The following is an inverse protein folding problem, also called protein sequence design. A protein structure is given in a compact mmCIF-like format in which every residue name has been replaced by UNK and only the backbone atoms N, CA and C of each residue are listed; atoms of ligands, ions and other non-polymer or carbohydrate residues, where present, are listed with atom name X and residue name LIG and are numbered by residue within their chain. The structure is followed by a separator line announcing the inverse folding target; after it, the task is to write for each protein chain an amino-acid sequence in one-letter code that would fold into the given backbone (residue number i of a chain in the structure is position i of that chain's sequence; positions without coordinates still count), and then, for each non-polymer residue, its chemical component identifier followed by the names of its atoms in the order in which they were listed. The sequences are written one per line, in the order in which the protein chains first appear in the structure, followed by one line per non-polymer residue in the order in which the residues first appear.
data_IF_116224924341
#
_entry.id   IF_116224924341
#
_cell.length_a   1.000
_cell.length_b   1.000
_cell.length_c   1.000
_cell.angle_alpha   90.00
_cell.angle_beta   90.00
_cell.angle_gamma   90.00
#
_symmetry.space_group_name_H-M   'P 1'
#
loop_
_entity.id
_entity.type
_entity.pdbx_description
1 polymer ?
#
# COMPACT_ATOMS: atom_id res chain seq x y z
N UNK A 1 -15.51 6.75 20.75
CA UNK A 1 -15.10 6.36 21.98
C UNK A 1 -15.06 5.01 22.07
N UNK A 2 -15.61 3.78 21.82
CA UNK A 2 -15.52 2.25 22.25
C UNK A 2 -14.49 1.61 21.93
N UNK A 3 -13.73 2.16 20.46
CA UNK A 3 -12.44 1.84 19.87
C UNK A 3 -11.17 1.95 20.20
N UNK A 4 -11.64 3.94 21.13
CA UNK A 4 -10.08 4.79 21.78
C UNK A 4 -10.18 3.90 23.08
N UNK A 5 -11.62 3.52 23.75
CA UNK A 5 -11.49 2.70 25.22
C UNK A 5 -10.73 1.28 25.03
N UNK A 6 -11.14 0.68 23.73
CA UNK A 6 -9.82 -0.61 23.93
C UNK A 6 -8.71 -0.48 23.23
N UNK A 7 -8.65 0.46 22.27
CA UNK A 7 -6.93 1.07 21.91
C UNK A 7 -6.21 0.95 23.49
N UNK A 8 -7.04 2.12 24.12
CA UNK A 8 -6.27 2.41 25.52
C UNK A 8 -5.19 0.90 26.80
N UNK A 9 -6.20 -0.30 25.80
CA UNK A 9 -5.90 -1.45 27.47
C UNK A 9 -4.95 -2.20 26.43
N UNK A 10 -4.35 -1.95 25.50
CA UNK A 10 -3.08 -2.89 24.91
C UNK A 10 -2.14 -1.79 26.01
N UNK A 11 -1.21 -2.91 26.46
CA UNK A 11 -0.25 -2.58 26.81
C UNK A 11 1.19 -3.06 26.48
N UNK A 12 2.27 -2.66 26.56
CA UNK A 12 3.47 -3.41 26.58
C UNK A 12 4.26 -3.79 27.67
N UNK A 13 5.06 -5.44 27.94
CA UNK A 13 5.61 -5.50 29.14
C UNK A 13 6.83 -6.05 28.96
N UNK A 14 7.68 -5.34 28.93
CA UNK A 14 9.21 -5.97 28.90
C UNK A 14 9.41 -7.56 28.72
N UNK A 15 10.32 -8.05 28.49
CA UNK A 15 10.42 -9.90 28.91
C UNK A 15 11.03 -9.63 30.30
N UNK A 16 11.97 -8.87 30.46
CA UNK A 16 12.28 -8.85 32.27
C UNK A 16 11.21 -8.08 33.07
N UNK A 17 10.68 -7.29 32.91
CA UNK A 17 9.21 -7.12 33.72
C UNK A 17 8.55 -8.44 33.68
N UNK A 18 8.29 -9.03 32.21
CA UNK A 18 7.16 -10.23 32.38
C UNK A 18 8.23 -11.62 33.23
N UNK A 19 9.32 -11.67 33.31
CA UNK A 19 9.98 -12.88 34.08
C UNK A 19 9.08 -12.44 35.52
N UNK A 20 8.97 -11.62 36.36
CA UNK A 20 8.83 -10.87 37.79
C UNK A 20 7.58 -10.87 37.90
N UNK A 21 6.57 -11.20 37.16
CA UNK A 21 5.28 -10.77 37.05
C UNK A 21 5.23 -9.07 37.12
N UNK A 22 5.74 -8.26 36.88
CA UNK A 22 5.70 -7.08 36.50
C UNK A 22 5.10 -7.08 35.02
N UNK A 23 3.61 -6.66 34.90
CA UNK A 23 2.80 -6.79 33.52
C UNK A 23 2.92 -4.63 33.31
N UNK A 24 2.18 -4.82 32.30
CA UNK A 24 2.19 -2.93 31.60
C UNK A 24 3.09 -2.61 31.94
N UNK A 25 4.24 -3.00 32.08
CA UNK A 25 5.59 -2.36 32.11
C UNK A 25 6.65 -2.38 31.30
N UNK A 26 6.58 -1.97 30.05
CA UNK A 26 7.83 -1.96 29.24
C UNK A 26 8.63 -0.89 29.48
N UNK A 27 9.98 -0.71 29.92
CA UNK A 27 11.19 1.08 30.18
C UNK A 27 11.05 0.98 28.64
N UNK A 28 10.15 1.72 28.07
CA UNK A 28 9.84 2.63 26.73
C UNK A 28 10.88 4.02 26.95
N UNK A 29 11.75 4.36 26.24
CA UNK A 29 12.94 5.25 26.09
C UNK A 29 12.16 6.64 26.62
N UNK A 30 12.13 7.14 27.22
CA UNK A 30 11.33 8.66 27.47
C UNK A 30 11.47 9.44 26.37
N UNK A 31 12.18 9.14 25.13
CA UNK A 31 12.90 9.57 23.58
C UNK A 31 13.31 8.34 23.32
N UNK A 32 12.59 8.00 22.03
CA UNK A 32 13.51 7.38 21.33
C UNK A 32 14.52 8.24 20.30
N UNK A 33 15.66 8.20 20.94
CA UNK A 33 16.63 9.25 20.24
C UNK A 33 16.86 7.67 19.73
N UNK A 34 16.41 8.16 18.48
CA UNK A 34 16.74 6.94 17.33
C UNK A 34 18.32 7.56 16.97
N UNK A 35 19.22 6.82 17.23
CA UNK A 35 20.60 7.17 16.63
C UNK A 35 20.37 8.01 15.59
N UNK A 36 20.80 9.13 15.75
CA UNK A 36 20.81 9.93 14.60
C UNK A 36 21.60 9.55 13.24
N UNK A 37 21.43 8.62 12.69
CA UNK A 37 21.68 8.36 11.48
C UNK A 37 22.33 9.64 10.79
N UNK A 38 23.78 8.90 10.25
CA UNK A 38 24.45 10.03 9.34
C UNK A 38 23.96 10.40 8.28
N UNK A 39 23.62 11.68 7.88
CA UNK A 39 22.82 12.18 6.37
C UNK A 39 24.29 11.99 5.42
N UNK A 40 24.19 10.82 4.80
CA UNK A 40 25.63 10.35 3.85
C UNK A 40 25.31 11.38 2.76
N UNK A 41 25.91 11.83 2.21
CA UNK A 41 26.01 12.49 0.62
C UNK A 41 26.86 11.88 -0.11
N UNK A 42 27.05 12.29 -1.74
CA UNK A 42 27.15 12.06 -2.18
C UNK A 42 27.64 10.53 -3.40
N UNK A 43 27.98 10.03 -4.02
CA UNK A 43 27.21 8.56 -4.77
C UNK A 43 27.15 7.63 -4.51
N UNK A 44 28.18 7.30 -3.29
CA UNK A 44 28.05 5.83 -2.57
C UNK A 44 27.36 6.35 -1.33
N UNK A 45 26.34 6.93 -0.85
CA UNK A 45 25.80 7.73 0.37
C UNK A 45 24.46 6.46 0.54
N UNK A 46 23.90 5.60 -0.46
CA UNK A 46 22.97 4.72 -0.05
C UNK A 46 23.94 3.55 0.59
N UNK A 47 25.32 2.88 0.35
CA UNK A 47 25.86 2.30 0.72
C UNK A 47 26.50 1.89 2.25
N UNK A 48 26.81 3.65 2.33
CA UNK A 48 27.13 3.70 4.03
C UNK A 48 25.64 3.96 4.89
N UNK A 49 24.27 4.18 4.02
CA UNK A 49 23.10 3.81 5.33
C UNK A 49 22.88 2.29 5.01
N UNK A 50 22.93 2.04 4.19
CA UNK A 50 22.77 0.01 3.89
C UNK A 50 23.51 -0.85 5.02
N UNK A 51 25.11 -0.72 5.19
CA UNK A 51 26.13 -1.29 6.00
C UNK A 51 25.66 -0.24 7.47
N UNK A 52 25.32 1.07 7.59
CA UNK A 52 24.86 1.38 8.84
C UNK A 52 23.48 0.30 9.57
N UNK A 53 22.50 0.17 8.64
CA UNK A 53 21.21 -0.69 8.63
C UNK A 53 21.94 -2.74 8.76
N UNK A 54 22.50 -2.68 8.02
CA UNK A 54 22.71 -4.02 8.53
C UNK A 54 24.16 -4.41 9.51
N UNK A 55 24.63 -3.22 10.49
CA UNK A 55 24.91 -3.49 11.75
C UNK A 55 23.58 -2.85 13.23
N UNK A 56 22.44 -2.90 12.79
CA UNK A 56 21.56 -2.36 13.59
C UNK A 56 20.80 -3.51 13.98
N UNK A 57 20.37 -3.89 12.62
CA UNK A 57 19.75 -5.37 12.41
C UNK A 57 20.74 -6.01 11.17
N UNK A 58 21.09 -6.86 12.02
CA UNK A 58 21.68 -8.31 11.06
C UNK A 58 20.86 -8.67 10.30
N UNK A 59 21.03 -8.76 8.78
CA UNK A 59 20.57 -9.63 8.20
C UNK A 59 19.94 -11.76 9.03
N UNK A 60 18.82 -11.69 8.39
CA UNK A 60 18.52 -13.32 9.18
C UNK A 60 19.54 -14.15 8.13
N UNK A 61 19.13 -15.66 8.49
CA UNK A 61 19.72 -16.78 8.16
C UNK A 61 19.20 -17.07 6.74
N UNK A 62 17.46 -16.50 6.93
CA UNK A 62 17.14 -16.20 5.22
C UNK A 62 17.96 -15.98 4.32
N UNK A 63 18.07 -14.92 4.42
CA UNK A 63 18.69 -13.73 3.36
C UNK A 63 20.34 -13.86 3.29
N UNK A 64 21.11 -14.75 3.69
CA UNK A 64 22.36 -14.88 4.22
C UNK A 64 23.00 -15.43 2.58
N UNK A 65 22.29 -16.23 1.76
CA UNK A 65 22.96 -16.19 0.36
C UNK A 65 23.08 -15.09 -0.56
N UNK A 66 22.10 -14.28 -0.66
CA UNK A 66 22.11 -12.68 -1.32
C UNK A 66 22.91 -11.69 -0.50
N UNK A 67 23.11 -12.08 0.64
CA UNK A 67 23.83 -10.85 1.80
C UNK A 67 25.17 -11.32 1.86
N UNK A 68 25.77 -12.36 1.33
CA UNK A 68 26.98 -13.32 1.40
C UNK A 68 27.45 -12.32 -0.33
N UNK A 69 27.07 -11.99 -0.94
CA UNK A 69 27.28 -11.98 -2.17
C UNK A 69 27.64 -10.60 -2.42
N UNK A 70 27.30 -9.13 -1.47
CA UNK A 70 27.89 -8.05 -0.89
C UNK A 70 29.12 -7.91 -0.64
N UNK A 71 29.73 -8.93 -0.28
CA UNK A 71 31.09 -8.95 0.00
C UNK A 71 32.51 -8.81 -1.47
N UNK A 72 31.35 -8.56 -2.76
CA UNK A 72 32.06 -8.46 -3.99
C UNK A 72 31.97 -7.35 -4.64
N UNK A 73 31.15 -6.78 -3.45
CA UNK A 73 30.82 -5.00 -3.82
C UNK A 73 31.49 -4.16 -2.51
N UNK A 74 32.02 -4.78 -1.42
CA UNK A 74 32.56 -4.16 -0.02
C UNK A 74 31.81 -4.25 0.80
N UNK A 75 30.66 -4.85 0.67
CA UNK A 75 30.01 -4.87 1.85
C UNK A 75 29.96 -5.89 3.09
N UNK A 76 29.78 -5.87 4.08
CA UNK A 76 30.16 -7.22 5.04
C UNK A 76 29.04 -6.48 6.30
N UNK A 77 27.60 -7.38 6.63
CA UNK A 77 26.65 -7.45 7.66
C UNK A 77 28.06 -7.25 9.06
N UNK A 78 27.22 -6.45 9.85
CA UNK A 78 28.07 -5.90 11.11
C UNK A 78 29.57 -4.94 11.14
N UNK A 79 29.39 -4.70 9.61
CA UNK A 79 30.69 -3.69 9.22
C UNK A 79 30.46 -2.45 8.76
N UNK A 80 31.36 -1.37 8.97
CA UNK A 80 31.39 -0.43 8.61
C UNK A 80 32.02 -0.36 7.06
N UNK A 81 30.81 0.43 6.19
CA UNK A 81 31.44 0.46 4.49
C UNK A 81 32.53 1.16 4.36
N UNK A 82 34.09 0.51 4.04
CA UNK A 82 35.35 0.88 3.57
C UNK A 82 35.46 1.57 2.33
N UNK A 83 34.63 2.43 1.79
CA UNK A 83 34.91 1.85 0.14
C UNK A 83 36.29 2.83 -0.15
N UNK A 84 37.13 3.22 0.32
CA UNK A 84 38.60 3.36 0.39
C UNK A 84 39.25 1.89 -0.26
N UNK A 85 38.85 1.17 0.10
CA UNK A 85 39.58 -0.33 -0.05
C UNK A 85 39.43 -1.28 -1.13
N UNK A 86 38.30 -0.52 -2.04
CA UNK A 86 37.64 -0.57 -3.32
C UNK A 86 38.43 -0.13 -4.44
N UNK A 87 38.20 -0.39 -5.45
CA UNK A 87 39.09 -0.65 -6.83
C UNK A 87 38.19 0.74 -7.38
N UNK A 88 38.48 1.75 -8.42
CA UNK A 88 37.63 2.34 -9.39
C UNK A 88 36.69 1.93 -10.06
N UNK A 89 36.59 0.63 -10.06
CA UNK A 89 35.38 0.55 -11.26
C UNK A 89 34.35 -0.12 -10.48
N UNK A 90 34.64 -0.35 -9.02
CA UNK A 90 33.83 -0.82 -8.04
C UNK A 90 32.79 0.29 -7.57
N UNK A 91 33.89 1.39 -7.55
CA UNK A 91 33.21 2.86 -6.81
C UNK A 91 32.10 2.72 -7.96
N UNK A 92 32.42 3.13 -9.50
CA UNK A 92 31.80 3.64 -10.43
C UNK A 92 30.69 2.97 -10.73
N UNK A 93 30.74 1.69 -10.21
CA UNK A 93 29.50 0.44 -10.53
C UNK A 93 28.47 0.64 -9.36
N UNK A 94 28.65 1.26 -7.90
CA UNK A 94 28.21 0.92 -6.76
C UNK A 94 26.96 2.54 -7.45
N UNK A 95 27.92 3.33 -7.88
CA UNK A 95 27.39 5.35 -7.88
C UNK A 95 26.13 4.78 -8.67
N UNK A 96 26.55 4.40 -10.17
CA UNK A 96 25.44 3.48 -10.86
C UNK A 96 24.44 2.76 -10.53
N UNK A 97 24.54 2.03 -9.82
CA UNK A 97 24.02 1.18 -9.05
C UNK A 97 22.61 1.72 -8.54
N UNK A 98 23.38 2.52 -7.29
CA UNK A 98 22.39 3.45 -6.57
C UNK A 98 21.36 4.06 -7.25
N UNK A 99 21.69 4.86 -8.55
CA UNK A 99 20.42 5.31 -9.71
C UNK A 99 19.97 4.59 -10.50
N UNK A 100 20.39 3.44 -10.84
CA UNK A 100 19.50 2.66 -11.57
C UNK A 100 18.64 1.69 -10.45
N UNK A 101 19.20 1.52 -9.67
CA UNK A 101 18.28 0.52 -8.38
C UNK A 101 16.51 1.30 -8.13
N UNK A 102 16.45 2.60 -8.11
CA UNK A 102 15.87 3.82 -7.90
C UNK A 102 14.84 3.74 -9.03
N UNK A 103 14.97 3.83 -10.06
CA UNK A 103 14.63 3.52 -11.28
C UNK A 103 13.54 2.27 -11.63
N UNK A 104 14.40 1.91 -11.05
CA UNK A 104 14.07 0.06 -11.29
C UNK A 104 12.69 -0.09 -10.32
N UNK A 105 12.59 0.50 -9.40
CA UNK A 105 11.75 0.48 -8.55
C UNK A 105 10.90 1.12 -8.70
N UNK A 106 11.09 2.45 -8.60
CA UNK A 106 10.16 3.05 -9.61
C UNK A 106 9.30 2.51 -10.94
N UNK A 107 10.01 1.54 -11.63
CA UNK A 107 9.61 1.06 -12.78
C UNK A 107 8.48 0.06 -11.93
N UNK A 108 9.10 -0.90 -11.83
CA UNK A 108 8.32 -1.72 -10.91
C UNK A 108 6.86 -1.55 -10.06
N UNK A 109 7.04 -0.39 -9.27
CA UNK A 109 5.62 -0.14 -8.92
C UNK A 109 4.97 0.55 -9.64
N UNK A 110 5.24 1.02 -10.95
CA UNK A 110 4.20 1.88 -11.83
C UNK A 110 3.63 0.51 -12.57
N UNK A 111 4.06 -0.94 -12.47
CA UNK A 111 3.64 -1.88 -13.22
C UNK A 111 3.59 -2.93 -12.24
N UNK A 112 3.43 -2.83 -11.20
CA UNK A 112 3.39 -3.44 -9.75
C UNK A 112 1.65 -4.49 -9.72
N UNK A 113 2.04 -5.86 -9.54
CA UNK A 113 0.47 -6.32 -9.81
C UNK A 113 0.20 -6.79 -11.42
N UNK A 114 -0.77 -7.46 -11.28
CA UNK A 114 -1.32 -7.94 -12.39
C UNK A 114 -2.48 -6.88 -12.70
N UNK A 115 -2.59 -6.61 -14.05
CA UNK A 115 -3.62 -5.54 -14.66
C UNK A 115 -5.00 -6.33 -15.55
N UNK A 116 -5.97 -6.08 -14.51
CA UNK A 116 -7.56 -7.01 -15.16
C UNK A 116 -7.88 -6.60 -16.48
N UNK A 117 -8.95 -7.11 -17.07
CA UNK A 117 -9.43 -6.55 -18.66
C UNK A 117 -10.53 -5.34 -17.69
N UNK A 118 -10.75 -5.46 -16.77
CA UNK A 118 -11.61 -4.48 -15.57
C UNK A 118 -10.52 -3.21 -15.43
N UNK A 119 -9.35 -2.82 -15.75
CA UNK A 119 -8.53 -2.08 -15.59
C UNK A 119 -8.24 -2.05 -14.11
N UNK A 120 -8.77 -2.74 -13.27
CA UNK A 120 -8.20 -2.82 -11.74
C UNK A 120 -6.98 -3.87 -12.01
N UNK A 121 -6.09 -3.43 -10.74
CA UNK A 121 -4.52 -4.18 -10.64
C UNK A 121 -4.44 -4.47 -9.42
N UNK A 122 -4.18 -5.85 -9.02
CA UNK A 122 -3.82 -6.52 -8.34
C UNK A 122 -2.22 -6.79 -7.90
N UNK A 123 -2.04 -6.21 -6.97
CA UNK A 123 -0.95 -5.56 -6.44
C UNK A 123 -0.52 -6.40 -5.06
N UNK A 124 0.59 -7.08 -5.62
CA UNK A 124 1.60 -8.06 -4.58
C UNK A 124 1.41 -7.48 -3.19
N UNK A 125 0.54 -8.42 -2.84
CA UNK A 125 0.52 -8.45 -0.64
C UNK A 125 1.60 -8.98 -0.25
N UNK A 126 2.06 -8.38 0.67
CA UNK A 126 3.02 -9.28 2.08
C UNK A 126 4.37 -9.77 1.79
N UNK A 127 4.51 -10.78 2.74
CA UNK A 127 5.74 -11.68 2.78
C UNK A 127 6.34 -11.78 1.44
N UNK A 128 7.31 -11.71 1.31
CA UNK A 128 8.24 -11.60 0.12
C UNK A 128 8.75 -12.52 -0.30
N UNK A 129 9.49 -13.16 0.86
CA UNK A 129 10.85 -14.02 0.83
C UNK A 129 11.86 -13.15 0.65
N UNK A 130 12.47 -14.13 -0.80
CA UNK A 130 13.39 -13.81 -1.61
C UNK A 130 12.85 -12.81 -2.80
N UNK A 131 11.94 -12.34 -2.92
CA UNK A 131 11.70 -11.10 -3.88
C UNK A 131 12.01 -9.94 -3.88
N UNK A 132 13.35 -10.08 -3.19
CA UNK A 132 13.80 -8.45 -2.99
C UNK A 132 13.15 -7.27 -3.66
N UNK A 133 12.91 -7.14 -5.27
CA UNK A 133 12.37 -6.19 -5.96
C UNK A 133 10.74 -5.97 -5.17
N UNK A 134 9.96 -6.69 -5.54
CA UNK A 134 8.43 -7.25 -4.60
C UNK A 134 8.73 -6.25 -3.25
N UNK A 135 9.49 -6.46 -2.22
CA UNK A 135 9.58 -5.74 -1.16
C UNK A 135 10.13 -4.71 -1.08
N UNK A 136 11.09 -4.18 -1.79
CA UNK A 136 11.21 -2.60 -2.24
C UNK A 136 10.15 -1.96 -2.77
N UNK A 137 9.45 -2.47 -3.52
CA UNK A 137 8.08 -1.86 -4.25
C UNK A 137 7.14 -1.58 -3.29
N UNK A 138 6.76 -2.66 -1.95
CA UNK A 138 6.21 -2.91 -0.96
C UNK A 138 6.60 -1.45 -0.24
N UNK A 139 7.72 -1.80 0.49
CA UNK A 139 8.09 -0.65 1.39
C UNK A 139 7.90 0.40 0.90
N UNK A 140 8.29 0.97 -0.48
CA UNK A 140 7.94 2.49 -0.98
C UNK A 140 6.85 2.82 -1.16
N UNK A 141 5.75 2.11 -1.53
CA UNK A 141 4.32 2.11 -1.84
C UNK A 141 3.40 2.06 -0.72
N UNK A 142 3.63 1.33 0.44
CA UNK A 142 2.85 1.01 1.56
C UNK A 142 3.70 0.28 2.74
N UNK A 143 4.99 0.32 2.95
CA UNK A 143 5.72 0.27 3.89
C UNK A 143 5.38 -0.91 5.21
N UNK A 144 4.13 -1.10 4.98
CA UNK A 144 3.87 -2.24 5.75
C UNK A 144 2.57 -2.79 5.32
N UNK A 145 2.94 -3.36 3.84
CA UNK A 145 1.66 -3.80 3.31
C UNK A 145 1.46 -5.45 4.27
N UNK A 146 0.03 -5.48 4.74
CA UNK A 146 -0.19 -6.89 4.75
C UNK A 146 -0.02 -8.30 3.95
N UNK A 147 0.10 -9.03 4.90
CA UNK A 147 0.26 -10.44 3.86
C UNK A 147 -1.25 -10.85 3.53
N UNK A 148 -1.56 -10.92 2.54
CA UNK A 148 -2.87 -11.25 1.69
C UNK A 148 -3.51 -12.15 2.66
N UNK A 149 -3.78 -12.99 2.98
CA UNK A 149 -4.79 -13.92 4.26
C UNK A 149 -5.30 -12.29 5.40
N UNK A 150 -4.72 -11.10 5.30
CA UNK A 150 -5.51 -10.33 6.03
C UNK A 150 -5.94 -9.10 5.78
N UNK A 151 -4.83 -9.10 4.31
CA UNK A 151 -5.77 -8.33 3.45
C UNK A 151 -5.47 -8.14 1.83
N UNK A 152 -6.22 -8.18 0.95
CA UNK A 152 -6.03 -7.99 -0.36
C UNK A 152 -6.17 -6.60 -1.09
N UNK A 153 -5.99 -6.14 -2.31
CA UNK A 153 -5.58 -4.78 -2.41
C UNK A 153 -5.33 -4.83 -4.05
N UNK A 154 -6.55 -4.03 -4.60
CA UNK A 154 -7.01 -3.62 -6.02
C UNK A 154 -7.05 -2.02 -5.97
N UNK A 155 -6.17 -1.53 -6.97
CA UNK A 155 -6.15 -0.26 -7.44
C UNK A 155 -6.14 0.25 -8.51
N UNK A 156 -6.64 0.84 -8.97
CA UNK A 156 -6.91 1.94 -10.37
C UNK A 156 -6.73 3.10 -10.46
N UNK A 157 -6.18 3.46 -11.79
CA UNK A 157 -6.00 4.71 -12.28
C UNK A 157 -6.78 4.97 -13.25
N UNK A 158 -7.68 4.16 -14.19
CA UNK A 158 -8.35 4.24 -14.90
C UNK A 158 -9.78 3.68 -15.18
N UNK A 159 -10.80 4.12 -15.51
CA UNK A 159 -12.08 3.80 -15.67
C UNK A 159 -12.10 2.96 -16.96
N UNK A 160 -12.90 1.81 -17.08
CA UNK A 160 -12.96 1.27 -18.75
C UNK A 160 -14.09 1.85 -19.93
N UNK A 161 -13.60 2.24 -20.77
CA UNK A 161 -14.56 2.62 -21.49
C UNK A 161 -14.73 1.36 -22.47
N UNK A 162 -16.27 0.93 -22.53
CA UNK A 162 -16.87 0.38 -23.08
C UNK A 162 -16.96 -0.17 -25.00
N UNK A 163 -16.83 1.40 -25.47
CA UNK A 163 -16.51 2.01 -26.69
C UNK A 163 -15.63 1.72 -27.70
N UNK A 164 -14.66 1.67 -26.98
CA UNK A 164 -12.99 2.02 -27.52
C UNK A 164 -12.60 0.70 -26.98
N UNK A 165 -12.97 -0.07 -25.65
CA UNK A 165 -12.41 -1.79 -24.87
C UNK A 165 -11.01 -0.83 -24.17
N UNK A 166 -10.84 -0.10 -24.24
CA UNK A 166 -9.77 0.70 -23.54
C UNK A 166 -9.73 1.70 -21.87
N UNK A 167 -8.47 1.58 -21.26
CA UNK A 167 -8.72 2.25 -20.12
C UNK A 167 -8.72 4.04 -20.81
N UNK A 168 -9.56 4.76 -19.70
CA UNK A 168 -9.06 6.00 -19.38
C UNK A 168 -8.76 6.53 -18.24
N UNK A 169 -8.28 7.59 -17.74
CA UNK A 169 -7.43 8.02 -16.60
C UNK A 169 -8.39 8.61 -16.14
N UNK A 170 -8.84 8.17 -14.85
CA UNK A 170 -9.85 8.75 -13.91
C UNK A 170 -9.56 10.02 -13.50
N UNK A 171 -10.53 11.52 -13.46
CA UNK A 171 -10.00 12.47 -13.46
C UNK A 171 -11.59 13.47 -13.08
N UNK A 172 -11.30 14.28 -12.16
CA UNK A 172 -12.43 15.01 -11.56
C UNK A 172 -13.57 15.60 -12.27
N UNK A 173 -13.20 16.02 -13.76
CA UNK A 173 -13.94 16.44 -14.52
C UNK A 173 -15.51 15.74 -15.34
N UNK A 174 -15.10 14.35 -14.71
CA UNK A 174 -16.43 13.21 -14.62
C UNK A 174 -17.14 12.65 -13.58
N UNK A 175 -17.91 11.88 -14.10
CA UNK A 175 -18.76 11.22 -13.02
C UNK A 175 -18.02 9.93 -13.51
N UNK A 176 -18.09 9.09 -12.37
CA UNK A 176 -18.40 7.60 -12.39
C UNK A 176 -18.47 6.76 -11.70
N UNK A 177 -19.21 5.45 -12.09
CA UNK A 177 -19.53 4.64 -11.56
C UNK A 177 -18.69 3.53 -11.41
N UNK A 178 -19.08 2.72 -9.88
CA UNK A 178 -18.77 1.20 -9.73
C UNK A 178 -20.00 0.60 -9.73
N UNK A 179 -20.42 -0.24 -10.05
CA UNK A 179 -21.80 -1.01 -10.38
C UNK A 179 -21.28 -2.45 -9.68
N UNK A 180 -22.07 -2.62 -8.31
CA UNK A 180 -21.57 -4.22 -7.80
C UNK A 180 -22.73 -5.24 -7.50
N UNK A 181 -22.49 -5.98 -8.75
CA UNK A 181 -23.81 -6.95 -8.56
C UNK A 181 -23.66 -7.99 -6.75
N UNK A 182 -24.60 -8.27 -6.90
CA UNK A 182 -24.96 -8.74 -5.89
C UNK A 182 -23.76 -10.40 -5.40
N UNK A 183 -23.37 -10.68 -6.32
CA UNK A 183 -22.53 -11.81 -6.85
C UNK A 183 -20.67 -11.36 -6.19
N UNK A 184 -20.41 -10.48 -6.89
CA UNK A 184 -19.63 -9.36 -6.93
C UNK A 184 -18.82 -9.11 -5.85
N UNK A 185 -19.43 -8.81 -4.47
CA UNK A 185 -18.96 -8.27 -3.51
C UNK A 185 -18.35 -9.35 -2.78
N UNK A 186 -17.04 -8.39 -2.79
CA UNK A 186 -15.83 -9.19 -2.01
C UNK A 186 -16.55 -9.84 -0.78
N UNK A 187 -16.27 -11.10 -0.76
CA UNK A 187 -16.44 -11.98 0.40
C UNK A 187 -15.04 -12.08 1.44
N UNK A 188 -15.71 -11.91 2.89
CA UNK A 188 -14.53 -11.35 3.49
C UNK A 188 -15.07 -12.75 5.06
N UNK A 189 -14.35 -13.00 5.94
CA UNK A 189 -14.52 -13.68 7.18
C UNK A 189 -15.36 -13.09 8.13
N UNK A 190 -16.35 -13.76 9.15
CA UNK A 190 -16.82 -13.30 9.86
C UNK A 190 -16.39 -11.69 10.67
N UNK A 191 -15.10 -11.44 10.85
CA UNK A 191 -14.87 -9.84 11.06
C UNK A 191 -13.85 -9.35 9.82
N UNK A 192 -14.21 -9.69 8.82
CA UNK A 192 -13.55 -9.28 8.05
C UNK A 192 -14.90 -8.11 7.12
N UNK A 193 -14.28 -6.85 6.49
CA UNK A 193 -15.05 -6.47 6.02
C UNK A 193 -14.19 -5.83 4.27
N UNK A 194 -15.03 -4.82 3.45
CA UNK A 194 -14.56 -4.11 2.41
C UNK A 194 -14.07 -2.68 2.21
N UNK A 195 -13.66 -2.31 1.76
CA UNK A 195 -13.36 -0.50 1.64
C UNK A 195 -13.30 -0.25 0.37
N UNK A 196 -13.44 0.88 -0.07
CA UNK A 196 -12.95 1.57 -1.58
C UNK A 196 -12.09 3.07 -0.88
N UNK A 197 -11.48 3.34 -1.26
CA UNK A 197 -11.05 4.69 -0.84
C UNK A 197 -10.51 5.36 -2.36
N UNK A 198 -10.37 6.95 -1.84
CA UNK A 198 -10.21 7.38 -3.20
C UNK A 198 -8.66 8.33 -2.28
N UNK A 199 -7.44 8.06 -3.41
CA UNK A 199 -6.41 9.28 -3.46
C UNK A 199 -6.18 10.04 -4.35
N UNK A 200 -4.95 10.89 -5.01
CA UNK A 200 -4.72 11.85 -5.12
C UNK A 200 -3.60 11.39 -6.11
N UNK A 201 -2.99 11.59 -6.74
CA UNK A 201 -1.49 11.05 -7.74
C UNK A 201 -0.68 10.77 -6.70
N UNK A 202 -0.52 11.41 -5.66
CA UNK A 202 0.85 11.71 -4.97
C UNK A 202 0.19 10.59 -3.74
N UNK A 203 -0.38 9.46 -3.69
CA UNK A 203 -0.81 8.61 -2.83
C UNK A 203 -1.47 9.00 -1.44
N UNK A 204 -1.62 10.82 -1.22
CA UNK A 204 -3.10 11.03 -0.29
C UNK A 204 -4.11 11.31 -0.49
N UNK A 205 -4.71 11.03 0.71
CA UNK A 205 -6.25 11.62 0.58
C UNK A 205 -6.47 12.69 -0.15
N UNK A 206 -7.75 12.95 -1.06
CA UNK A 206 -8.16 14.12 -1.36
C UNK A 206 -9.04 14.64 -0.17
N UNK A 207 -8.87 16.00 0.03
CA UNK A 207 -9.59 16.83 0.95
C UNK A 207 -10.87 16.86 0.40
N UNK A 208 -12.19 16.53 1.41
CA UNK A 208 -13.39 16.86 0.60
C UNK A 208 -14.19 17.52 2.14
N UNK A 209 -15.52 18.26 1.70
CA UNK A 209 -16.56 18.77 2.81
C UNK A 209 -16.77 17.72 3.63
N UNK A 210 -17.28 16.52 3.31
CA UNK A 210 -17.54 15.56 4.09
C UNK A 210 -16.63 14.66 5.30
N UNK A 211 -15.27 15.23 4.85
CA UNK A 211 -14.07 14.60 5.48
C UNK A 211 -14.35 13.11 5.22
N UNK A 212 -15.28 12.34 4.32
CA UNK A 212 -14.94 11.40 3.95
C UNK A 212 -13.91 10.77 2.25
N UNK A 213 -13.15 9.77 2.89
CA UNK A 213 -11.98 9.60 1.95
C UNK A 213 -11.99 7.91 1.85
N UNK A 214 -13.19 7.12 2.21
CA UNK A 214 -13.57 5.81 1.90
C UNK A 214 -15.01 5.62 2.13
N UNK A 215 -15.23 4.91 1.37
CA UNK A 215 -16.54 4.14 1.64
C UNK A 215 -16.43 2.38 2.27
N UNK A 216 -17.72 1.79 3.15
CA UNK A 216 -17.06 0.37 4.00
C UNK A 216 -18.22 -0.14 3.98
N UNK A 217 -17.93 -1.46 3.35
CA UNK A 217 -18.96 -1.92 3.33
C UNK A 217 -19.95 -2.43 4.84
N UNK A 218 -19.55 -2.37 5.73
CA UNK A 218 -20.06 -2.39 7.18
C UNK A 218 -20.34 -0.59 8.05
N UNK A 219 -20.77 0.07 6.58
CA UNK A 219 -21.26 1.55 6.91
C UNK A 219 -22.60 1.23 6.74
N UNK A 220 -23.17 1.82 7.44
CA UNK A 220 -25.22 2.14 8.04
C UNK A 220 -25.20 2.99 6.80
N UNK A 221 -24.60 3.71 5.80
CA UNK A 221 -25.20 4.75 5.10
C UNK A 221 -25.07 4.34 3.52
N UNK A 222 -24.62 2.92 3.81
CA UNK A 222 -24.93 2.16 1.95
C UNK A 222 -26.37 2.44 1.91
N UNK A 223 -26.82 2.10 0.33
CA UNK A 223 -27.82 2.25 0.06
C UNK A 223 -27.64 1.19 -0.89
N UNK A 224 -28.51 0.30 -1.00
CA UNK A 224 -28.29 -1.19 -2.19
C UNK A 224 -29.20 -1.26 -2.35
N UNK A 225 -29.64 -1.47 -3.98
CA UNK A 225 -30.82 -1.53 -4.87
C UNK A 225 -31.30 -2.67 -4.26
N UNK A 226 -32.62 -2.38 -5.15
CA UNK A 226 -33.59 -3.85 -5.25
C UNK A 226 -32.87 -4.79 -5.81
N UNK A 227 -32.01 -5.35 -6.47
CA UNK A 227 -31.15 -6.71 -7.16
C UNK A 227 -30.60 -6.74 -5.65
N UNK A 228 -30.05 -5.83 -5.02
CA UNK A 228 -28.78 -6.52 -4.16
C UNK A 228 -27.72 -5.51 -4.32
N UNK A 229 -27.52 -4.85 -5.48
CA UNK A 229 -26.50 -4.52 -6.15
C UNK A 229 -26.07 -3.33 -5.34
N UNK A 230 -24.85 -3.02 -5.44
CA UNK A 230 -24.19 -1.46 -5.11
C UNK A 230 -24.10 -0.49 -6.12
N UNK A 231 -24.54 0.46 -6.10
CA UNK A 231 -23.52 1.61 -6.99
C UNK A 231 -23.12 2.71 -6.25
N UNK A 232 -21.61 2.78 -6.10
CA UNK A 232 -20.58 3.48 -6.12
C UNK A 232 -20.23 4.64 -6.49
N UNK A 233 -21.08 6.13 -6.55
CA UNK A 233 -20.85 7.85 -7.17
C UNK A 233 -19.29 7.57 -7.02
N UNK A 234 -18.66 8.27 -7.77
CA UNK A 234 -17.72 9.05 -8.07
C UNK A 234 -17.78 10.16 -9.24
N UNK A 235 -17.40 11.33 -7.87
CA UNK A 235 -17.80 12.83 -8.74
C UNK A 235 -17.72 13.99 -7.82
N UNK A 236 -16.97 14.57 -8.06
CA UNK A 236 -16.71 16.31 -7.42
C UNK A 236 -17.65 16.75 -6.57
N UNK A 237 -18.84 17.00 -7.66
CA UNK A 237 -20.16 17.62 -7.02
C UNK A 237 -21.32 16.53 -6.47
N UNK A 238 -21.74 17.30 -5.40
CA UNK A 238 -22.47 15.88 -4.68
C UNK A 238 -23.47 15.32 -5.74
N UNK A 239 -24.09 13.88 -5.64
CA UNK A 239 -25.36 13.59 -6.31
C UNK A 239 -26.69 14.28 -5.32
N UNK A 240 -27.66 13.47 -5.94
CA UNK A 240 -28.73 13.72 -5.31
C UNK A 240 -28.68 13.34 -4.00
N UNK A 241 -29.57 13.67 -3.13
CA UNK A 241 -29.71 13.12 -1.51
C UNK A 241 -29.47 11.41 -1.13
N UNK A 242 -30.69 10.73 -1.98
CA UNK A 242 -30.76 9.56 -2.39
C UNK A 242 -29.09 8.57 -2.65
N UNK A 243 -28.56 9.06 -3.66
CA UNK A 243 -27.38 8.60 -3.94
C UNK A 243 -25.87 8.77 -2.71
N UNK A 244 -25.85 10.35 -1.99
CA UNK A 244 -25.25 10.48 -1.22
C UNK A 244 -24.21 9.32 -0.30
N UNK A 245 -25.68 8.51 0.07
CA UNK A 245 -24.87 7.16 1.16
C UNK A 245 -23.73 6.53 0.01
N UNK A 246 -23.87 6.59 -0.78
CA UNK A 246 -22.74 5.54 -1.42
C UNK A 246 -21.59 6.83 -2.31
N UNK A 247 -21.68 8.09 -2.20
CA UNK A 247 -20.97 8.84 -3.19
C UNK A 247 -19.39 9.23 -2.29
N UNK A 248 -18.70 8.81 -3.44
CA UNK A 248 -17.06 9.00 -2.99
C UNK A 248 -16.62 10.26 -3.69
N UNK A 249 -16.15 11.55 -3.30
CA UNK A 249 -15.93 13.00 -3.42
C UNK A 249 -14.40 12.51 -4.24
N UNK A 250 -14.95 12.96 -5.65
CA UNK A 250 -13.61 13.42 -6.15
C UNK A 250 -13.11 14.91 -5.57
N UNK A 251 -11.66 15.16 -6.26
CA UNK A 251 -10.93 16.12 -5.97
C UNK A 251 -11.96 17.30 -6.86
N UNK A 252 -11.54 19.33 -5.99
CA UNK A 252 -12.24 19.97 -6.38
C UNK A 252 -11.86 20.62 -8.02
N UNK A 253 -10.41 20.15 -7.92
CA UNK A 253 -10.24 21.10 -9.37
C UNK A 253 -10.10 20.35 -10.05
N UNK A 254 -11.01 20.81 -11.60
CA UNK A 254 -10.96 20.14 -13.06
C UNK A 254 -9.53 19.89 -13.44
N UNK A 255 -9.68 18.36 -13.81
CA UNK A 255 -9.16 17.35 -14.97
C UNK A 255 -7.86 17.10 -13.27
N UNK A 256 -8.20 16.80 -12.62
CA UNK A 256 -6.98 16.45 -11.08
C UNK A 256 -7.10 15.05 -11.67
N UNK A 257 -6.24 14.04 -12.01
CA UNK A 257 -6.03 13.01 -11.63
C UNK A 257 -6.63 12.53 -10.41
N UNK A 258 -7.08 11.23 -9.85
CA UNK A 258 -6.99 10.60 -8.92
C UNK A 258 -6.79 9.00 -8.99
N UNK A 259 -7.37 8.21 -8.43
CA UNK A 259 -6.57 6.54 -7.88
C UNK A 259 -7.85 6.61 -7.04
N UNK A 260 -8.55 5.08 -7.30
CA UNK A 260 -9.18 4.55 -6.34
C UNK A 260 -8.66 2.95 -5.81
N UNK A 261 -8.76 2.79 -4.26
CA UNK A 261 -7.96 1.33 -4.47
C UNK A 261 -8.98 0.61 -3.00
N UNK A 262 -9.65 -0.58 -3.94
CA UNK A 262 -10.57 -1.73 -3.38
C UNK A 262 -9.33 -2.26 -2.47
N UNK A 263 -10.13 -2.73 -0.78
CA UNK A 263 -9.73 -3.54 -0.22
C UNK A 263 -10.67 -4.31 0.16
N UNK A 264 -10.23 -6.07 0.54
CA UNK A 264 -10.76 -6.79 0.85
C UNK A 264 -9.89 -7.07 2.77
N UNK A 265 -10.34 -6.78 4.08
CA UNK A 265 -10.11 -7.55 5.00
C UNK A 265 -10.21 -8.99 5.43
N UNK A 266 -9.40 -9.41 5.74
CA UNK A 266 -9.72 -11.33 5.85
C UNK A 266 -10.63 -11.97 5.24
N UNK A 267 -9.97 -11.92 3.59
CA UNK A 267 -10.46 -11.91 2.79
C UNK A 267 -10.86 -13.74 2.66
N UNK A 268 -11.91 -13.92 2.45
CA UNK A 268 -12.28 -15.52 2.01
C UNK A 268 -10.98 -16.11 1.58
N UNK A 269 -10.86 -17.66 1.17
CA UNK A 269 -9.98 -18.05 0.61
C UNK A 269 -10.71 -18.34 -1.13
N UNK A 270 -12.18 -18.25 -1.47
CA UNK A 270 -12.72 -17.95 -2.56
C UNK A 270 -12.32 -16.83 -3.28
N UNK A 271 -12.26 -15.47 -1.95
CA UNK A 271 -12.13 -14.18 -3.14
C UNK A 271 -10.57 -14.11 -3.10
N UNK A 272 -9.69 -14.75 -2.73
CA UNK A 272 -8.31 -14.96 -2.92
C UNK A 272 -7.85 -16.04 -4.32
N UNK A 273 -8.95 -16.50 -4.72
CA UNK A 273 -8.33 -17.37 -5.88
C UNK A 273 -9.46 -16.97 -6.99
N UNK A 274 -10.00 -16.18 -6.90
CA UNK A 274 -11.78 -15.72 -7.71
C UNK A 274 -11.31 -13.50 -7.58
N UNK A 275 -9.96 -13.36 -7.69
CA UNK A 275 -10.25 -12.13 -7.65
C UNK A 275 -10.48 -10.90 -8.18
N UNK A 276 -10.30 -11.81 -9.88
CA UNK A 276 -10.93 -11.01 -10.72
C UNK A 276 -12.54 -10.55 -10.94
N UNK A 277 -13.22 -11.87 -10.20
CA UNK A 277 -15.16 -11.69 -9.89
C UNK A 277 -15.27 -10.46 -9.34
N UNK A 278 -14.61 -9.82 -8.43
CA UNK A 278 -15.10 -9.05 -7.45
C UNK A 278 -14.62 -7.82 -7.75
N UNK A 279 -13.81 -7.48 -9.09
CA UNK A 279 -13.56 -6.04 -9.57
C UNK A 279 -14.31 -5.63 -10.62
N UNK A 280 -15.44 -5.30 -10.88
CA UNK A 280 -16.13 -4.90 -12.00
C UNK A 280 -15.72 -3.16 -12.40
N UNK A 281 -15.36 -3.74 -14.12
CA UNK A 281 -14.98 -1.97 -14.17
C UNK A 281 -15.80 -0.82 -14.15
N UNK A 282 -15.24 0.17 -13.63
CA UNK A 282 -15.29 1.59 -13.18
C UNK A 282 -15.58 2.44 -14.51
N UNK A 283 -17.00 3.32 -14.79
CA UNK A 283 -17.78 3.24 -16.10
C UNK A 283 -17.73 4.96 -16.02
N UNK A 284 -17.60 5.12 -16.96
CA UNK A 284 -17.64 6.72 -16.68
C UNK A 284 -19.59 6.84 -16.76
N UNK A 285 -20.27 8.10 -16.47
CA UNK A 285 -21.08 8.28 -16.20
C UNK A 285 -22.04 9.14 -18.02
N UNK A 286 -22.26 9.11 -18.57
CA UNK A 286 -22.97 10.01 -19.65
C UNK A 286 -24.16 11.18 -18.83
N UNK A 287 -24.31 12.46 -19.16
CA UNK A 287 -24.97 13.44 -18.62
C UNK A 287 -26.19 13.08 -19.42
#
# INVERSE_FOLDING_TARGET
DNIIELQKQFSLTSLSNWEKGILNQADVPDSITLSTRPNYTGPLAYFYTMADLMIENLPTEEHAAEVESFKYIGLFPGKKFKPETLSEPIKVGLARAAVAGEQIIQWKQKYNGELYPSRWNNVQEGTYGADYLGRAVGAQSGLLVHDYEEAVYFSTYESYDEATGRGEFLNSSNKYVLHIDADQFLKTEDLGFWSITMYGPNYKFVDNDLDRYALSGDSDTLQYNEDGSLDIYMQSEAPTSEKQGNWLPCPKETEQLFRVSLRAYLPTSYTLTHRQQFTPPILKISD
#
